data_IF_770727251060
#
_entry.id   IF_770727251060
#
_cell.length_a   1.000
_cell.length_b   1.000
_cell.length_c   1.000
_cell.angle_alpha   90.00
_cell.angle_beta   90.00
_cell.angle_gamma   90.00
#
_symmetry.space_group_name_H-M   'P 1'
#
loop_
_entity.id
_entity.type
_entity.pdbx_description
1 polymer ?
#
# COMPACT_ATOMS: atom_id res chain seq x y z
N UNK A 1 74.25 49.29 2.04
CA UNK A 1 73.63 49.64 0.34
C UNK A 1 73.38 47.96 -0.24
N UNK A 2 72.49 48.16 -0.93
CA UNK A 2 72.17 46.26 -1.93
C UNK A 2 73.64 45.74 -2.41
N UNK A 3 73.16 44.53 -2.17
CA UNK A 3 73.89 43.62 -3.28
C UNK A 3 72.94 42.06 -2.73
N UNK A 4 72.22 41.49 -3.62
CA UNK A 4 72.06 40.63 -4.90
C UNK A 4 72.64 39.34 -4.64
N UNK A 5 71.49 38.26 -5.31
CA UNK A 5 71.79 36.82 -5.93
C UNK A 5 72.85 35.90 -5.87
N UNK A 6 72.24 34.82 -5.23
CA UNK A 6 72.22 33.18 -5.94
C UNK A 6 72.81 32.53 -4.90
N UNK A 7 72.43 30.88 -4.78
CA UNK A 7 72.40 29.56 -4.70
C UNK A 7 73.10 29.20 -3.43
N UNK A 8 72.49 27.93 -3.34
CA UNK A 8 73.45 27.03 -2.86
C UNK A 8 72.69 25.72 -2.74
N UNK A 9 73.05 24.49 -3.81
CA UNK A 9 71.66 23.58 -4.08
C UNK A 9 72.65 21.80 -3.79
N UNK A 10 71.85 21.28 -3.06
CA UNK A 10 72.04 20.10 -2.71
C UNK A 10 73.18 19.03 -2.96
N UNK A 11 73.66 17.96 -1.82
CA UNK A 11 73.57 16.21 -1.86
C UNK A 11 74.29 15.73 -1.02
N UNK A 12 73.69 14.57 0.17
CA UNK A 12 74.75 13.14 0.14
C UNK A 12 73.69 12.56 0.88
N UNK A 13 73.89 10.86 0.43
CA UNK A 13 72.26 9.88 1.41
C UNK A 13 73.24 8.89 1.94
N UNK A 14 72.38 8.79 2.99
CA UNK A 14 72.39 7.14 3.46
C UNK A 14 71.68 6.83 5.08
N UNK A 15 70.86 6.47 5.05
CA UNK A 15 70.15 5.17 5.73
C UNK A 15 69.08 4.40 5.81
N UNK A 16 69.15 3.13 5.45
CA UNK A 16 68.18 2.62 5.31
C UNK A 16 67.20 1.82 6.64
N UNK A 17 66.03 1.97 6.80
CA UNK A 17 64.94 1.14 7.31
C UNK A 17 64.01 0.86 6.98
N UNK A 18 63.22 -0.70 6.51
CA UNK A 18 62.12 -1.03 6.50
C UNK A 18 60.83 -0.53 6.02
N UNK A 19 60.34 -0.72 5.15
CA UNK A 19 58.80 -1.56 4.73
C UNK A 19 57.46 -1.75 5.50
N UNK A 20 57.17 -1.91 5.69
CA UNK A 20 55.86 -2.05 6.70
C UNK A 20 55.07 -1.69 5.80
N UNK A 21 53.76 -2.47 5.27
CA UNK A 21 52.84 -1.77 4.45
C UNK A 21 51.75 -2.04 5.43
N UNK A 22 51.12 -0.62 5.99
CA UNK A 22 50.51 -1.02 7.14
C UNK A 22 49.00 -0.32 6.07
N UNK A 23 47.83 -1.21 5.42
CA UNK A 23 46.84 -0.87 4.92
C UNK A 23 45.82 -0.64 5.96
N UNK A 24 45.75 0.76 5.91
CA UNK A 24 44.87 1.19 6.96
C UNK A 24 43.47 0.96 6.50
N UNK A 25 42.63 -0.10 6.67
CA UNK A 25 41.36 -0.07 5.98
C UNK A 25 40.15 0.66 6.43
N UNK A 26 39.77 1.57 5.59
CA UNK A 26 38.54 2.71 5.99
C UNK A 26 37.46 2.26 5.33
N UNK A 27 37.11 1.81 7.15
CA UNK A 27 35.76 1.19 7.25
C UNK A 27 34.88 2.38 7.62
N UNK A 28 33.98 2.34 6.39
CA UNK A 28 32.88 3.20 5.79
C UNK A 28 31.82 2.72 6.72
N UNK A 29 31.34 3.12 8.28
CA UNK A 29 30.69 2.40 9.49
C UNK A 29 29.04 3.48 7.97
N UNK A 30 28.62 2.60 7.77
CA UNK A 30 27.40 3.16 7.28
C UNK A 30 26.32 2.92 8.38
N UNK A 31 26.27 4.65 8.69
CA UNK A 31 25.08 5.15 9.94
C UNK A 31 23.65 4.53 9.73
N UNK A 32 23.03 3.27 9.60
CA UNK A 32 21.67 3.23 9.28
C UNK A 32 20.92 4.48 10.88
N UNK A 33 20.96 5.29 9.51
CA UNK A 33 19.74 6.12 9.81
C UNK A 33 18.34 5.65 10.97
N UNK A 34 18.37 5.56 12.13
CA UNK A 34 16.98 5.18 12.96
C UNK A 34 15.94 6.11 12.28
N UNK A 35 15.20 5.64 11.61
CA UNK A 35 13.95 6.15 10.82
C UNK A 35 13.06 6.08 12.14
N UNK A 36 12.82 7.05 13.06
CA UNK A 36 11.61 7.51 14.15
C UNK A 36 10.76 6.65 13.28
N UNK A 37 9.68 6.06 14.15
CA UNK A 37 8.23 5.06 13.54
C UNK A 37 7.25 5.94 14.03
N UNK A 38 7.49 7.23 13.31
CA UNK A 38 6.38 7.66 13.56
C UNK A 38 5.83 8.48 12.21
N UNK A 39 4.53 9.04 12.19
CA UNK A 39 3.26 10.01 11.42
C UNK A 39 4.29 10.43 10.67
N UNK A 40 4.72 10.43 8.95
CA UNK A 40 5.12 11.34 8.21
C UNK A 40 3.91 11.95 7.02
N UNK A 41 4.71 12.93 6.28
CA UNK A 41 3.80 13.66 5.09
C UNK A 41 4.87 13.32 4.23
N UNK A 42 4.80 13.85 3.00
CA UNK A 42 5.73 13.04 2.27
C UNK A 42 5.04 13.70 0.33
N UNK A 43 5.90 14.31 -0.03
CA UNK A 43 5.71 14.83 -1.43
C UNK A 43 6.38 13.92 -2.64
N UNK A 44 5.56 13.70 -3.96
CA UNK A 44 5.62 12.98 -4.76
C UNK A 44 6.36 13.83 -5.33
N UNK A 45 7.77 13.18 -5.98
CA UNK A 45 8.75 13.99 -6.77
C UNK A 45 8.38 14.10 -8.05
N UNK A 46 8.63 16.04 -8.35
CA UNK A 46 8.43 16.24 -10.07
C UNK A 46 6.56 16.54 -9.78
N UNK A 47 5.89 16.62 -8.32
CA UNK A 47 4.64 17.54 -8.18
C UNK A 47 4.58 17.91 -6.64
N UNK A 48 3.20 19.08 -6.67
CA UNK A 48 2.86 19.23 -5.29
C UNK A 48 1.99 18.61 -4.54
N UNK A 49 1.35 17.17 -4.96
CA UNK A 49 0.46 16.08 -3.87
C UNK A 49 1.54 15.53 -3.13
N UNK A 50 0.85 15.44 -2.05
CA UNK A 50 1.72 14.85 -0.76
C UNK A 50 0.84 14.06 -0.33
N UNK A 51 1.11 12.97 0.62
CA UNK A 51 0.28 11.72 0.66
C UNK A 51 0.93 11.33 2.56
N UNK A 52 -0.16 10.88 3.49
CA UNK A 52 0.15 10.85 4.66
C UNK A 52 0.30 9.28 5.13
N UNK A 53 1.14 8.91 5.68
CA UNK A 53 1.63 7.48 6.38
C UNK A 53 1.15 7.73 7.75
N UNK A 54 0.71 7.02 8.26
CA UNK A 54 0.40 6.57 9.80
C UNK A 54 1.09 5.40 10.20
N UNK A 55 2.34 5.20 11.44
CA UNK A 55 2.58 4.00 11.77
C UNK A 55 1.81 3.25 12.49
N UNK A 56 1.61 1.39 12.29
CA UNK A 56 1.10 1.16 12.58
C UNK A 56 2.15 -0.30 13.66
N UNK A 57 1.95 0.19 14.82
CA UNK A 57 2.78 -1.06 15.65
C UNK A 57 3.21 -2.27 15.58
N UNK A 58 3.89 -2.81 15.86
CA UNK A 58 4.04 -4.01 15.98
C UNK A 58 3.08 -4.95 16.97
N UNK A 59 2.34 -6.05 16.44
CA UNK A 59 1.66 -6.53 18.03
C UNK A 59 0.56 -7.62 17.82
N UNK A 60 -0.51 -8.08 18.72
CA UNK A 60 -1.02 -9.31 18.15
C UNK A 60 -2.59 -8.63 18.28
N UNK A 61 -3.35 -9.16 17.22
CA UNK A 61 -4.97 -9.54 17.01
C UNK A 61 -5.37 -10.22 16.98
N UNK A 62 -7.05 -10.29 17.23
CA UNK A 62 -7.94 -11.80 16.72
C UNK A 62 -8.07 -11.07 15.55
N UNK A 63 -8.09 -12.01 14.49
CA UNK A 63 -8.55 -12.31 13.27
C UNK A 63 -9.54 -12.67 12.98
N UNK A 64 -10.69 -11.67 12.43
CA UNK A 64 -11.95 -12.41 12.06
C UNK A 64 -12.89 -12.47 13.20
N UNK A 65 -14.64 -12.72 12.78
CA UNK A 65 -15.67 -12.89 13.50
C UNK A 65 -15.35 -13.55 14.20
N UNK A 66 -16.23 -12.86 15.83
CA UNK A 66 -16.38 -13.46 17.06
C UNK A 66 -17.79 -14.86 16.57
N UNK A 67 -18.04 -15.93 16.90
CA UNK A 67 -19.25 -16.19 17.23
C UNK A 67 -20.34 -15.88 17.42
N UNK A 68 -19.96 -14.73 18.28
CA UNK A 68 -21.23 -13.89 18.61
C UNK A 68 -21.44 -12.64 17.85
N UNK A 69 -20.64 -12.05 17.58
CA UNK A 69 -20.80 -11.23 16.07
C UNK A 69 -21.94 -11.34 15.71
N UNK A 70 -22.74 -10.20 15.00
CA UNK A 70 -23.52 -10.33 14.51
C UNK A 70 -23.66 -9.76 12.92
N UNK A 71 -24.33 -10.87 12.11
CA UNK A 71 -23.97 -10.30 10.21
C UNK A 71 -22.46 -11.03 10.57
N UNK A 72 -21.75 -12.23 11.39
CA UNK A 72 -20.89 -12.98 10.64
C UNK A 72 -21.13 -14.05 9.59
N UNK A 73 -20.07 -13.64 8.80
CA UNK A 73 -19.94 -15.50 7.82
C UNK A 73 -19.44 -16.21 7.96
N UNK A 74 -19.57 -17.52 7.41
CA UNK A 74 -18.33 -18.74 7.59
C UNK A 74 -17.02 -18.20 7.09
N UNK A 75 -16.61 -17.55 5.90
CA UNK A 75 -15.37 -17.15 5.31
C UNK A 75 -14.54 -16.13 6.31
N UNK A 76 -15.31 -15.54 7.59
CA UNK A 76 -14.56 -14.80 8.55
C UNK A 76 -14.43 -15.55 10.07
N UNK A 77 -14.36 -16.78 9.60
CA UNK A 77 -14.33 -18.08 10.92
C UNK A 77 -13.24 -18.95 10.83
N UNK A 78 -12.66 -19.73 11.59
CA UNK A 78 -12.74 -19.19 12.85
C UNK A 78 -11.80 -18.30 13.55
N UNK A 79 -11.83 -17.32 14.38
CA UNK A 79 -11.00 -16.52 14.62
C UNK A 79 -8.92 -17.10 15.02
N UNK A 80 -8.57 -15.98 15.04
CA UNK A 80 -6.93 -16.94 14.78
C UNK A 80 -6.31 -15.44 15.53
N UNK A 81 -5.30 -16.18 16.40
CA UNK A 81 -4.38 -15.00 16.93
C UNK A 81 -3.37 -14.75 15.87
N UNK A 82 -3.16 -13.43 15.09
CA UNK A 82 -2.16 -13.28 14.67
C UNK A 82 -1.10 -12.13 15.32
N UNK A 83 0.18 -12.12 15.07
CA UNK A 83 1.23 -11.16 14.79
C UNK A 83 1.26 -10.67 13.79
N UNK A 84 1.19 -9.04 13.66
CA UNK A 84 1.70 -8.31 12.55
C UNK A 84 2.72 -7.22 13.22
N UNK A 85 3.25 -7.67 12.33
CA UNK A 85 5.02 -6.79 12.22
C UNK A 85 4.41 -5.31 12.03
N UNK A 86 5.42 -4.31 13.24
CA UNK A 86 4.98 -2.64 12.21
C UNK A 86 5.57 -2.56 10.76
N UNK A 87 4.76 -1.54 10.40
CA UNK A 87 4.97 -1.14 9.23
C UNK A 87 4.12 0.74 9.24
N UNK A 88 4.32 1.11 8.38
CA UNK A 88 2.93 2.62 8.23
C UNK A 88 2.06 2.25 6.90
N UNK A 89 1.37 2.59 7.25
CA UNK A 89 0.32 2.60 6.32
C UNK A 89 -0.54 3.98 6.07
N UNK A 90 -1.12 4.43 4.38
CA UNK A 90 -1.78 5.35 4.14
C UNK A 90 -3.17 6.27 4.99
N UNK A 91 -3.07 7.09 5.35
CA UNK A 91 -3.91 7.67 6.77
C UNK A 91 -5.34 7.79 5.87
N UNK A 92 -5.38 7.86 4.06
CA UNK A 92 -6.13 7.83 3.39
C UNK A 92 -6.13 6.91 2.76
N UNK A 93 -7.42 6.44 1.62
CA UNK A 93 -7.07 5.54 0.44
C UNK A 93 -6.37 6.29 -0.80
N UNK A 94 -5.93 5.90 -1.56
CA UNK A 94 -5.08 6.79 -2.73
C UNK A 94 -5.77 7.22 -3.53
N UNK A 95 -6.11 8.36 -3.78
CA UNK A 95 -6.56 9.74 -4.25
C UNK A 95 -6.16 10.15 -5.87
N UNK A 96 -7.20 10.32 -6.87
CA UNK A 96 -6.94 10.82 -8.19
C UNK A 96 -6.04 11.60 -8.20
N UNK A 97 -5.94 12.49 -7.33
CA UNK A 97 -4.75 13.65 -7.26
C UNK A 97 -3.28 13.28 -7.54
N UNK A 98 -3.22 11.78 -6.46
CA UNK A 98 -1.84 11.19 -6.73
C UNK A 98 -2.13 10.17 -7.73
N UNK A 99 -2.75 9.35 -7.88
CA UNK A 99 -2.94 8.55 -9.20
C UNK A 99 -2.70 8.66 -10.41
N UNK A 100 -3.32 10.02 -10.45
CA UNK A 100 -3.10 11.03 -12.11
C UNK A 100 -1.40 11.24 -12.11
N UNK A 101 -0.80 11.65 -11.28
CA UNK A 101 0.64 11.44 -11.93
C UNK A 101 0.98 9.90 -12.34
N UNK A 102 0.66 8.91 -11.74
CA UNK A 102 1.67 7.38 -12.30
C UNK A 102 0.87 7.92 -13.63
N UNK A 103 -0.66 7.76 -13.62
CA UNK A 103 -1.32 7.55 -15.13
C UNK A 103 -0.66 8.67 -16.37
N UNK A 104 -0.67 9.95 -15.94
CA UNK A 104 0.09 10.61 -16.64
C UNK A 104 1.82 10.75 -16.75
N UNK A 105 2.21 9.65 -16.60
CA UNK A 105 4.13 10.03 -16.18
C UNK A 105 4.35 9.73 -17.80
N UNK A 106 4.51 10.26 -18.32
CA UNK A 106 5.68 9.78 -19.74
C UNK A 106 6.70 9.18 -19.98
N UNK A 107 7.15 9.21 -19.10
CA UNK A 107 8.34 8.73 -18.56
C UNK A 107 8.62 7.23 -18.75
N UNK A 108 6.95 6.90 -17.77
CA UNK A 108 6.70 5.77 -17.95
C UNK A 108 5.99 5.16 -19.22
N UNK A 109 6.39 3.69 -19.45
CA UNK A 109 6.46 3.15 -20.88
C UNK A 109 4.58 2.82 -20.74
N UNK A 110 4.07 2.61 -21.91
CA UNK A 110 2.57 2.03 -22.11
C UNK A 110 2.71 0.67 -22.48
N UNK A 111 3.79 0.66 -23.35
CA UNK A 111 3.74 -1.01 -23.89
C UNK A 111 5.36 -1.48 -23.73
N UNK A 112 5.51 -2.19 -22.33
CA UNK A 112 6.84 -2.95 -22.44
C UNK A 112 6.35 -3.80 -21.90
N UNK A 113 7.21 -5.47 -22.78
CA UNK A 113 7.34 -6.71 -22.67
C UNK A 113 8.75 -6.97 -21.48
N UNK A 114 9.33 -5.72 -21.06
CA UNK A 114 10.18 -6.21 -20.41
C UNK A 114 10.13 -5.90 -18.84
N UNK A 115 10.36 -5.89 -17.74
CA UNK A 115 10.49 -5.84 -16.09
C UNK A 115 10.91 -4.35 -15.76
N UNK A 116 9.87 -3.59 -16.76
CA UNK A 116 9.45 -2.05 -16.35
C UNK A 116 8.44 -1.65 -15.96
N UNK A 117 8.45 -0.76 -15.23
CA UNK A 117 7.13 0.08 -14.72
C UNK A 117 5.90 0.53 -16.38
N UNK A 118 5.20 -0.04 -15.75
CA UNK A 118 4.55 -0.02 -17.32
C UNK A 118 2.73 0.94 -16.61
N UNK A 119 2.97 2.21 -17.04
CA UNK A 119 1.35 2.96 -17.24
C UNK A 119 -0.04 2.39 -17.48
N UNK A 120 -1.09 2.90 -16.68
CA UNK A 120 -2.22 2.17 -17.39
C UNK A 120 -2.01 2.46 -18.71
N UNK A 121 -3.27 1.72 -20.22
CA UNK A 121 -3.51 2.04 -21.05
C UNK A 121 -4.66 3.32 -20.67
N UNK A 122 -4.89 4.33 -21.91
CA UNK A 122 -6.19 5.26 -22.08
C UNK A 122 -7.61 4.42 -21.95
N UNK A 123 -8.44 5.67 -20.81
CA UNK A 123 -9.39 4.64 -20.11
C UNK A 123 -10.41 4.89 -21.59
N UNK A 124 -10.84 3.92 -22.01
CA UNK A 124 -12.54 4.05 -22.96
C UNK A 124 -13.16 5.28 -22.37
N UNK A 125 -13.91 4.92 -21.61
CA UNK A 125 -14.57 6.06 -20.43
C UNK A 125 -14.19 6.87 -19.57
N UNK A 126 -15.09 8.00 -18.72
CA UNK A 126 -13.60 8.15 -17.60
C UNK A 126 -14.71 7.97 -16.25
N UNK A 127 -13.73 6.66 -15.92
CA UNK A 127 -14.13 5.70 -15.26
C UNK A 127 -14.31 6.20 -13.59
N UNK A 128 -14.21 7.52 -13.33
CA UNK A 128 -15.22 8.17 -12.21
C UNK A 128 -16.32 8.37 -11.94
N UNK A 129 -16.66 7.80 -13.12
CA UNK A 129 -18.32 7.64 -13.56
C UNK A 129 -19.18 9.55 -12.99
N UNK A 130 -18.20 10.10 -13.30
CA UNK A 130 -19.07 11.78 -13.10
C UNK A 130 -19.18 11.81 -11.24
N UNK A 131 -18.09 11.29 -10.70
CA UNK A 131 -18.97 11.40 -8.92
C UNK A 131 -17.83 12.28 -8.68
N UNK A 132 -16.74 12.46 -8.87
CA UNK A 132 -15.33 13.74 -8.76
C UNK A 132 -14.17 12.95 -8.73
N UNK A 133 -13.27 13.85 -9.19
CA UNK A 133 -11.56 13.12 -9.21
C UNK A 133 -10.59 14.07 -8.99
N UNK A 134 -10.79 15.51 -8.47
CA UNK A 134 -10.23 16.22 -7.78
C UNK A 134 -10.58 16.89 -6.22
N UNK A 135 -9.22 17.36 -5.41
CA UNK A 135 -9.61 17.72 -4.11
C UNK A 135 -9.87 16.31 -3.30
N UNK A 136 -8.57 15.26 -4.16
CA UNK A 136 -8.95 14.32 -2.20
C UNK A 136 -9.86 13.14 -2.40
N UNK A 137 -10.73 12.92 -3.76
CA UNK A 137 -11.51 11.43 -4.02
C UNK A 137 -10.73 10.29 -4.41
N UNK A 138 -11.19 9.26 -3.95
CA UNK A 138 -10.23 7.70 -3.87
C UNK A 138 -9.92 7.63 -5.33
N UNK A 139 -9.71 7.19 -5.27
CA UNK A 139 -9.43 6.47 -6.68
C UNK A 139 -9.92 4.96 -6.92
N UNK A 140 -10.56 4.82 -8.23
CA UNK A 140 -11.68 3.74 -8.65
C UNK A 140 -11.64 3.12 -9.22
N UNK A 141 -12.14 1.94 -9.82
CA UNK A 141 -12.26 1.38 -11.32
C UNK A 141 -10.68 0.40 -11.61
N UNK A 142 -9.62 0.44 -10.72
CA UNK A 142 -8.60 -0.40 -11.21
C UNK A 142 -8.54 -1.67 -11.15
N UNK A 143 -8.10 -2.63 -11.50
CA UNK A 143 -7.17 -3.70 -11.28
C UNK A 143 -6.14 -3.86 -10.10
N UNK A 144 -6.27 -4.91 -9.36
CA UNK A 144 -5.14 -5.18 -8.61
C UNK A 144 -3.75 -4.66 -8.61
N UNK A 145 -3.36 -5.42 -9.92
CA UNK A 145 -2.50 -5.24 -10.85
C UNK A 145 -2.18 -3.54 -11.17
N UNK A 146 -3.17 -2.57 -11.47
CA UNK A 146 -2.61 -1.42 -11.82
C UNK A 146 -2.75 -0.94 -10.16
N UNK A 147 -2.91 -1.15 -9.12
CA UNK A 147 -2.75 -0.56 -7.29
C UNK A 147 -1.46 -0.95 -7.43
N UNK A 148 -1.11 -2.40 -8.01
CA UNK A 148 0.50 -2.37 -7.15
C UNK A 148 1.48 -2.09 -8.49
N UNK A 149 1.24 -1.85 -9.82
CA UNK A 149 1.95 -0.89 -10.78
C UNK A 149 2.30 0.50 -9.78
N UNK A 150 1.32 1.12 -9.68
CA UNK A 150 1.35 2.15 -8.69
C UNK A 150 1.92 2.67 -7.83
N UNK A 151 2.62 1.38 -7.10
CA UNK A 151 3.02 1.18 -5.56
C UNK A 151 4.65 1.08 -6.42
N UNK A 152 4.61 0.32 -7.60
CA UNK A 152 6.14 0.01 -8.20
C UNK A 152 6.56 1.27 -8.47
N UNK A 153 5.83 2.23 -9.51
CA UNK A 153 6.16 3.38 -9.85
C UNK A 153 6.28 4.14 -8.54
N UNK A 154 5.87 4.13 -7.86
CA UNK A 154 6.05 5.16 -6.51
C UNK A 154 7.42 4.67 -5.80
N UNK A 155 7.62 3.26 -5.80
CA UNK A 155 8.94 3.01 -5.39
C UNK A 155 10.48 3.23 -6.37
N UNK A 156 9.92 4.09 -7.67
CA UNK A 156 10.96 4.22 -8.82
C UNK A 156 11.21 5.26 -8.38
N UNK A 157 10.40 6.03 -8.37
CA UNK A 157 10.76 7.55 -8.01
C UNK A 157 10.79 8.01 -6.61
N UNK A 158 10.60 7.61 -5.98
CA UNK A 158 11.38 7.95 -4.15
C UNK A 158 12.73 7.34 -3.70
N UNK A 159 12.84 5.95 -3.92
CA UNK A 159 13.59 4.93 -3.72
C UNK A 159 13.09 3.79 -2.54
N UNK A 160 11.64 4.18 -1.86
CA UNK A 160 11.04 3.97 -0.85
C UNK A 160 9.92 2.98 -1.38
N UNK A 161 9.95 1.61 -0.91
CA UNK A 161 9.40 0.53 -1.09
C UNK A 161 8.10 0.51 -0.42
N UNK A 162 6.93 0.58 -1.68
CA UNK A 162 5.47 0.51 -1.38
C UNK A 162 4.91 -0.98 -1.79
N UNK A 163 3.56 -0.93 -1.36
CA UNK A 163 2.87 -2.02 -1.70
C UNK A 163 1.34 -2.22 -1.05
N UNK A 164 0.46 -3.04 -1.76
CA UNK A 164 -0.76 -2.97 -1.11
C UNK A 164 -0.73 -4.38 0.49
N UNK A 165 -1.40 -3.58 1.66
CA UNK A 165 -1.75 -4.38 2.99
C UNK A 165 -2.30 -5.40 2.32
N UNK A 166 -1.14 -6.52 3.46
CA UNK A 166 -2.09 -8.26 3.50
C UNK A 166 -3.30 -7.94 4.07
N UNK A 167 -4.57 -8.61 3.44
CA UNK A 167 -5.85 -8.52 4.50
C UNK A 167 -5.55 -8.95 6.18
N UNK A 168 -4.72 -9.59 6.54
CA UNK A 168 -4.52 -9.29 8.06
C UNK A 168 -3.79 -7.96 8.27
N UNK A 169 -3.04 -7.46 7.78
CA UNK A 169 -2.45 -5.97 7.94
C UNK A 169 -3.39 -4.60 8.11
N UNK A 170 -4.39 -4.87 6.75
CA UNK A 170 -5.58 -4.45 6.82
C UNK A 170 -7.15 -4.17 7.84
N UNK A 171 -7.11 -5.25 8.21
CA UNK A 171 -7.89 -6.25 9.41
C UNK A 171 -7.38 -5.03 10.63
N UNK A 172 -6.17 -5.60 11.19
CA UNK A 172 -5.70 -4.84 12.08
C UNK A 172 -5.39 -3.25 12.21
N UNK A 173 -5.41 -2.91 11.10
CA UNK A 173 -5.29 -1.58 11.15
C UNK A 173 -6.80 -1.11 11.28
N UNK A 174 -7.63 -1.43 10.55
CA UNK A 174 -8.98 -1.27 10.94
C UNK A 174 -9.42 -1.11 12.21
N UNK A 175 -9.50 -2.13 13.03
CA UNK A 175 -9.35 -2.32 14.23
C UNK A 175 -9.06 -1.45 14.92
N UNK A 176 -7.56 -0.80 15.11
CA UNK A 176 -6.79 -0.18 15.86
C UNK A 176 -7.07 -0.38 17.52
N UNK A 177 -6.62 -2.04 17.40
CA UNK A 177 -7.34 -2.41 18.80
C UNK A 177 -8.40 -2.74 19.89
N UNK A 178 -9.41 -2.34 18.87
CA UNK A 178 -10.71 -3.28 18.89
C UNK A 178 -11.15 -4.32 18.58
N UNK A 179 -11.65 -5.35 19.73
CA UNK A 179 -12.23 -6.60 18.83
C UNK A 179 -13.68 -6.65 18.94
N UNK A 180 -14.45 -5.38 18.42
CA UNK A 180 -16.11 -5.29 18.02
C UNK A 180 -16.38 -5.63 16.62
N UNK A 181 -17.42 -5.51 16.31
CA UNK A 181 -18.09 -5.73 14.99
C UNK A 181 -17.90 -4.60 14.14
N UNK A 182 -17.56 -3.26 14.48
CA UNK A 182 -16.49 -2.16 14.01
C UNK A 182 -15.71 -1.52 14.46
N UNK A 183 -14.73 -0.74 14.12
CA UNK A 183 -13.92 -0.51 15.08
C UNK A 183 -14.23 0.44 16.06
N UNK A 184 -15.15 1.12 15.68
CA UNK A 184 -15.82 1.86 16.43
C UNK A 184 -16.77 1.45 17.79
N UNK A 185 -17.13 0.18 17.80
CA UNK A 185 -18.30 -0.47 18.61
C UNK A 185 -19.15 -1.32 18.26
N UNK A 186 -20.01 -1.54 18.32
CA UNK A 186 -21.25 -3.18 17.74
C UNK A 186 -22.54 -2.09 17.62
N UNK A 187 -22.38 -1.03 17.80
CA UNK A 187 -24.06 -0.26 17.27
C UNK A 187 -23.86 0.58 15.89
N UNK A 188 -24.46 -0.72 14.96
CA UNK A 188 -24.29 -0.16 13.54
C UNK A 188 -25.17 1.46 13.30
N UNK A 189 -25.98 1.99 14.16
CA UNK A 189 -26.37 3.62 14.00
C UNK A 189 -25.30 4.29 14.14
N UNK A 190 -24.44 4.34 14.47
CA UNK A 190 -23.60 5.09 14.39
C UNK A 190 -22.38 4.89 12.99
N UNK A 191 -22.69 3.86 12.49
CA UNK A 191 -21.98 3.75 10.88
C UNK A 191 -22.19 5.30 10.19
N UNK A 192 -23.08 6.02 9.79
CA UNK A 192 -23.23 6.89 9.03
C UNK A 192 -22.05 8.25 9.51
N UNK A 193 -21.53 8.29 10.68
CA UNK A 193 -20.22 8.83 11.79
C UNK A 193 -18.86 8.72 11.16
N UNK A 194 -18.90 7.34 10.52
CA UNK A 194 -17.80 7.10 10.62
C UNK A 194 -17.32 6.52 8.90
N UNK A 195 -18.52 5.89 8.37
CA UNK A 195 -17.79 5.48 6.88
C UNK A 195 -19.11 5.76 6.00
N UNK A 196 -19.23 6.16 4.45
CA UNK A 196 -19.93 6.56 3.32
C UNK A 196 -20.31 4.92 2.98
N UNK A 197 -21.90 4.57 2.93
CA UNK A 197 -22.15 3.38 2.59
C UNK A 197 -23.43 3.64 1.81
N UNK A 198 -24.35 2.65 1.38
CA UNK A 198 -25.32 2.97 0.83
C UNK A 198 -26.61 3.27 1.19
N UNK A 199 -26.64 3.43 2.49
CA UNK A 199 -28.07 4.93 3.39
C UNK A 199 -27.09 6.48 3.24
N UNK A 200 -26.48 6.41 3.49
CA UNK A 200 -25.38 8.07 2.96
C UNK A 200 -25.08 8.57 2.37
N UNK A 201 -24.41 7.78 1.31
CA UNK A 201 -23.30 8.10 0.32
C UNK A 201 -24.03 8.76 -1.09
N UNK A 202 -25.46 8.74 -1.12
CA UNK A 202 -26.34 9.23 -2.14
C UNK A 202 -25.55 7.99 -3.68
N UNK A 203 -25.03 7.31 -3.22
CA UNK A 203 -24.40 6.66 -4.29
C UNK A 203 -23.20 6.80 -5.33
N UNK A 204 -22.32 7.70 -3.86
CA UNK A 204 -21.07 8.09 -4.85
C UNK A 204 -20.25 7.78 -4.08
N UNK A 205 -19.17 7.53 -4.16
CA UNK A 205 -17.84 8.24 -3.30
C UNK A 205 -17.58 9.46 -2.82
N UNK A 206 -16.73 9.50 -2.02
CA UNK A 206 -16.82 11.34 -1.24
C UNK A 206 -15.26 11.24 -1.19
N UNK A 207 -15.00 12.48 -0.90
CA UNK A 207 -13.52 13.30 -0.57
C UNK A 207 -13.21 11.98 0.95
N UNK A 208 -12.16 11.55 0.55
CA UNK A 208 -11.01 11.04 1.70
C UNK A 208 -11.23 11.84 3.17
N UNK A 209 -11.52 11.30 4.39
CA UNK A 209 -11.25 11.89 5.64
C UNK A 209 -12.33 12.88 6.08
N UNK A 210 -13.68 12.76 5.12
CA UNK A 210 -15.05 13.11 5.72
C UNK A 210 -15.99 12.80 6.94
N UNK A 211 -15.41 11.26 7.42
CA UNK A 211 -15.92 10.99 8.34
C UNK A 211 -15.02 10.96 9.56
N UNK A 212 -15.61 10.26 10.87
CA UNK A 212 -14.66 10.03 12.27
C UNK A 212 -13.42 8.88 11.72
N UNK A 213 -12.12 8.71 12.42
CA UNK A 213 -11.08 7.98 12.27
C UNK A 213 -11.14 7.01 13.14
N UNK A 214 -10.49 5.96 12.62
CA UNK A 214 -10.55 5.08 14.08
C UNK A 214 -9.75 5.66 14.91
N UNK A 215 -9.27 4.39 16.32
CA UNK A 215 -8.10 5.37 17.37
C UNK A 215 -6.63 5.61 17.01
N UNK A 216 -6.07 5.12 15.79
CA UNK A 216 -4.97 5.22 15.24
C UNK A 216 -5.09 6.44 13.86
N UNK A 217 -6.11 7.11 13.72
CA UNK A 217 -6.46 8.56 12.92
C UNK A 217 -6.16 7.71 11.49
N UNK A 218 -6.77 6.59 11.41
CA UNK A 218 -6.71 6.08 10.17
C UNK A 218 -8.57 6.36 9.41
N UNK A 219 -8.64 6.81 8.29
CA UNK A 219 -9.78 7.38 7.75
C UNK A 219 -9.96 6.45 6.78
N UNK A 220 -11.80 6.44 6.19
CA UNK A 220 -12.31 5.63 5.40
C UNK A 220 -12.01 4.17 5.41
N UNK A 221 -11.51 3.56 6.78
CA UNK A 221 -11.17 2.32 6.78
C UNK A 221 -12.78 1.26 6.56
N UNK A 222 -13.49 2.17 6.50
CA UNK A 222 -15.09 1.39 6.35
C UNK A 222 -15.95 1.91 5.44
N UNK A 223 -16.31 1.63 4.44
CA UNK A 223 -17.29 2.22 3.55
C UNK A 223 -16.34 3.65 2.53
N UNK A 224 -16.71 4.08 1.80
CA UNK A 224 -16.49 4.90 0.67
C UNK A 224 -15.63 4.21 -0.55
N UNK A 225 -14.67 3.65 -0.86
CA UNK A 225 -14.11 2.50 -1.62
C UNK A 225 -13.64 1.04 -1.40
N UNK A 226 -13.92 -0.10 -1.41
CA UNK A 226 -13.04 -1.12 -0.99
C UNK A 226 -11.83 -1.12 -1.45
N UNK A 227 -11.09 -1.47 -0.38
CA UNK A 227 -9.42 -1.74 -0.66
C UNK A 227 -8.85 -3.08 -1.14
N UNK A 228 -8.26 -3.11 -2.35
CA UNK A 228 -7.34 -4.18 -2.77
C UNK A 228 -6.29 -4.45 -1.56
N UNK A 229 -6.63 -5.92 -1.27
CA UNK A 229 -5.37 -6.18 -0.01
C UNK A 229 -3.78 -7.26 -1.82
N UNK A 230 -2.90 -7.43 -1.33
CA UNK A 230 -2.03 -8.66 -1.70
C UNK A 230 -2.76 -9.81 -1.87
N UNK A 231 -3.95 -10.14 -1.26
CA UNK A 231 -4.16 -11.69 -0.85
C UNK A 231 -5.52 -12.01 -1.73
N UNK A 232 -4.97 -13.46 -2.11
CA UNK A 232 -6.29 -14.10 -2.70
C UNK A 232 -6.89 -14.20 -1.81
N UNK A 233 -8.42 -14.38 -2.16
CA UNK A 233 -9.35 -14.42 -1.70
C UNK A 233 -9.66 -16.65 -1.34
N UNK A 234 -9.54 -16.96 -0.56
CA UNK A 234 -9.64 -18.12 0.12
C UNK A 234 -10.82 -18.28 0.73
N UNK A 235 -11.93 -18.79 0.78
CA UNK A 235 -12.86 -18.75 1.70
C UNK A 235 -12.69 -19.61 2.86
N UNK A 236 -11.89 -20.59 2.84
CA UNK A 236 -10.88 -21.15 4.22
C UNK A 236 -9.78 -20.66 4.71
N UNK A 237 -9.64 -19.46 4.27
CA UNK A 237 -8.35 -18.87 4.58
C UNK A 237 -7.93 -18.86 6.18
N UNK A 238 -8.94 -18.59 7.27
CA UNK A 238 -9.03 -18.54 8.41
C UNK A 238 -8.54 -20.31 9.01
N UNK A 239 -9.44 -21.34 8.32
CA UNK A 239 -8.93 -22.68 8.60
C UNK A 239 -7.46 -22.70 8.69
N UNK A 240 -6.54 -22.14 7.50
CA UNK A 240 -5.20 -22.57 7.00
C UNK A 240 -4.22 -21.83 7.86
N UNK A 241 -4.67 -20.55 8.50
CA UNK A 241 -3.44 -20.10 9.80
C UNK A 241 -3.81 -19.90 10.90
N UNK A 242 -2.23 -20.56 11.35
CA UNK A 242 -2.19 -21.27 12.25
C UNK A 242 -2.14 -20.50 13.66
N UNK A 243 -2.25 -20.89 14.48
CA UNK A 243 -2.54 -20.60 15.68
C UNK A 243 -1.52 -19.25 16.50
N UNK A 244 -1.18 -18.21 16.03
CA UNK A 244 -0.09 -17.10 16.67
C UNK A 244 0.69 -17.08 15.48
N UNK A 245 0.10 -17.12 13.66
CA UNK A 245 1.35 -17.23 13.19
C UNK A 245 1.61 -15.52 12.42
N UNK A 246 2.69 -15.22 12.16
CA UNK A 246 3.51 -13.95 12.26
C UNK A 246 3.04 -13.57 10.34
N UNK A 247 2.39 -12.02 10.31
CA UNK A 247 2.33 -11.73 9.00
C UNK A 247 1.59 -12.53 7.89
N UNK A 248 0.59 -13.55 8.49
CA UNK A 248 0.41 -14.58 7.35
C UNK A 248 -0.64 -13.88 6.37
N UNK A 249 -0.91 -14.32 5.14
CA UNK A 249 -1.06 -13.90 3.88
C UNK A 249 -1.11 -15.29 3.05
N UNK A 250 -2.07 -14.87 2.33
CA UNK A 250 -2.37 -16.28 1.52
C UNK A 250 -2.07 -15.62 -0.64
N UNK A 251 -0.92 -15.85 -1.24
CA UNK A 251 -1.06 -15.82 -2.64
C UNK A 251 -1.23 -16.84 -3.43
N UNK A 252 -1.84 -16.80 -4.95
CA UNK A 252 -1.40 -17.89 -5.79
C UNK A 252 -1.18 -17.08 -7.02
N UNK A 253 -1.05 -17.91 -8.01
CA UNK A 253 -0.36 -17.14 -9.52
C UNK A 253 -1.97 -16.70 -10.30
N UNK A 254 -2.90 -17.11 -9.77
CA UNK A 254 -4.40 -16.99 -10.36
C UNK A 254 -4.90 -14.81 -10.45
N UNK A 255 -5.51 -14.64 -11.23
CA UNK A 255 -5.84 -13.43 -11.21
C UNK A 255 -7.27 -12.70 -10.36
N UNK A 256 -7.87 -13.88 -10.31
CA UNK A 256 -8.98 -13.86 -9.94
C UNK A 256 -9.57 -14.98 -8.39
N UNK A 257 -9.76 -14.92 -7.78
CA UNK A 257 -10.35 -13.63 -6.93
C UNK A 257 -9.21 -13.05 -5.88
N UNK A 258 -9.25 -12.29 -5.75
CA UNK A 258 -8.29 -11.14 -4.86
C UNK A 258 -9.45 -10.89 -3.79
N UNK A 259 -8.81 -11.14 -2.81
CA UNK A 259 -9.00 -10.35 -1.72
C UNK A 259 -9.49 -8.23 -1.88
N UNK A 260 -11.06 -7.98 -1.04
CA UNK A 260 -11.13 -6.50 -0.98
C UNK A 260 -11.38 -6.15 0.48
N UNK A 261 -11.40 -5.62 0.81
CA UNK A 261 -12.01 -4.88 2.55
C UNK A 261 -12.61 -3.64 2.63
N UNK A 262 -13.14 -3.50 3.43
CA UNK A 262 -13.90 -2.09 4.03
C UNK A 262 -15.08 -2.04 3.52
N UNK A 263 -15.44 -2.23 2.45
CA UNK A 263 -16.67 -2.35 1.56
C UNK A 263 -16.88 -0.88 0.87
N UNK A 264 -17.93 -0.61 0.27
CA UNK A 264 -17.73 0.33 -0.45
C UNK A 264 -19.06 1.13 -0.15
N UNK A 265 -19.31 2.54 -1.43
CA UNK A 265 -20.29 3.56 -1.11
C UNK A 265 -21.74 2.82 -1.40
N UNK A 266 -21.61 1.67 -2.12
CA UNK A 266 -23.31 1.14 -2.25
C UNK A 266 -23.09 -0.34 -1.23
N UNK A 267 -22.19 -0.49 -0.92
CA UNK A 267 -22.58 -1.48 -0.30
C UNK A 267 -23.54 -1.38 1.67
N UNK A 268 -24.23 -2.40 1.83
CA UNK A 268 -24.85 -2.21 3.10
C UNK A 268 -24.12 -2.71 4.29
N UNK A 269 -24.51 -2.19 5.75
CA UNK A 269 -23.89 -2.05 7.09
C UNK A 269 -23.07 -3.61 7.75
N UNK A 270 -23.34 -4.46 6.96
CA UNK A 270 -22.45 -5.82 6.99
C UNK A 270 -21.64 -6.40 6.01
N UNK A 271 -21.28 -5.04 5.23
CA UNK A 271 -20.26 -5.54 4.45
C UNK A 271 -18.93 -4.26 4.87
N UNK A 272 -19.64 -3.72 6.12
CA UNK A 272 -18.53 -2.64 6.46
C UNK A 272 -18.07 -3.09 7.90
N UNK A 273 -18.30 -4.15 8.36
CA UNK A 273 -17.80 -4.66 9.40
C UNK A 273 -16.05 -4.98 9.55
N UNK A 274 -15.25 -4.68 10.35
CA UNK A 274 -13.98 -4.76 10.49
C UNK A 274 -13.38 -6.24 10.16
N UNK A 275 -13.78 -7.42 10.31
CA UNK A 275 -13.72 -8.59 9.45
C UNK A 275 -13.88 -8.69 7.99
N UNK A 276 -15.03 -8.10 7.46
CA UNK A 276 -16.01 -8.76 6.32
C UNK A 276 -15.26 -8.39 4.97
N UNK A 277 -15.38 -9.46 4.40
CA UNK A 277 -13.93 -9.64 3.28
C UNK A 277 -15.40 -9.68 1.95
N UNK A 278 -14.91 -9.10 1.35
CA UNK A 278 -14.94 -9.11 -0.25
C UNK A 278 -14.23 -10.06 -1.41
N UNK A 279 -14.69 -10.15 -2.27
CA UNK A 279 -13.55 -10.68 -3.05
C UNK A 279 -13.93 -10.56 -4.82
N UNK A 280 -13.25 -9.94 -5.70
CA UNK A 280 -13.16 -9.76 -6.46
C UNK A 280 -13.81 -10.83 -7.77
N UNK A 281 -14.41 -10.40 -8.77
CA UNK A 281 -15.26 -11.51 -9.56
C UNK A 281 -14.56 -10.80 -11.22
N UNK A 282 -14.25 -11.49 -12.16
CA UNK A 282 -13.79 -11.39 -13.39
C UNK A 282 -14.99 -10.60 -13.90
N UNK A 283 -16.35 -10.84 -13.92
CA UNK A 283 -17.60 -10.14 -14.27
C UNK A 283 -17.18 -8.46 -13.83
N UNK A 284 -16.66 -7.76 -12.93
CA UNK A 284 -15.71 -6.58 -12.70
C UNK A 284 -14.88 -5.92 -14.01
N UNK A 285 -14.92 -6.46 -15.52
CA UNK A 285 -14.43 -6.33 -16.49
C UNK A 285 -15.31 -6.64 -17.82
N UNK A 286 -16.76 -6.99 -17.16
CA UNK A 286 -17.42 -7.81 -18.59
C UNK A 286 -17.71 -6.96 -19.52
N UNK A 287 -18.07 -5.54 -18.80
CA UNK A 287 -18.63 -4.42 -20.02
C UNK A 287 -17.25 -3.90 -20.68
N UNK A 288 -16.30 -3.49 -20.59
CA UNK A 288 -14.58 -3.63 -21.19
C UNK A 288 -14.97 -4.07 -23.00
N UNK A 289 -15.40 -2.98 -23.80
CA UNK A 289 -15.06 -3.29 -25.17
C UNK A 289 -14.05 -3.60 -25.85
N UNK A 290 -12.54 -3.42 -24.79
CA UNK A 290 -11.44 -3.81 -25.99
C UNK A 290 -11.25 -5.32 -25.47
N UNK A 291 -10.23 -6.03 -26.85
CA UNK A 291 -10.12 -7.28 -26.99
C UNK A 291 -8.64 -7.18 -27.21
N UNK A 292 -7.82 -8.31 -26.39
CA UNK A 292 -8.19 -8.59 -24.89
C UNK A 292 -8.68 -7.26 -24.40
N UNK A 293 -9.75 -7.75 -23.24
CA UNK A 293 -10.33 -6.92 -22.29
C UNK A 293 -9.11 -6.30 -21.43
N UNK A 294 -9.24 -5.04 -20.64
CA UNK A 294 -8.44 -4.45 -20.17
C UNK A 294 -7.90 -4.66 -18.76
N UNK A 295 -6.70 -5.48 -18.75
CA UNK A 295 -5.17 -5.90 -17.83
C UNK A 295 -5.43 -4.42 -16.60
N UNK A 296 -6.02 -3.10 -16.79
CA UNK A 296 -5.51 -2.10 -16.24
C UNK A 296 -6.91 -1.79 -15.93
N UNK A 297 -7.93 -2.22 -16.25
CA UNK A 297 -9.32 -1.01 -15.69
C UNK A 297 -10.26 -2.48 -15.37
N UNK A 298 -11.40 -1.94 -14.58
CA UNK A 298 -12.36 -2.91 -14.27
C UNK A 298 -13.70 -2.10 -14.72
N UNK A 299 -14.11 -1.86 -15.65
CA UNK A 299 -15.59 -1.30 -15.77
C UNK A 299 -17.14 -1.28 -14.92
N UNK A 300 -16.88 -2.72 -14.46
CA UNK A 300 -17.88 -2.76 -13.50
C UNK A 300 -16.97 -2.64 -12.12
N UNK A 301 -15.92 -2.87 -11.66
CA UNK A 301 -15.75 -2.65 -10.25
C UNK A 301 -15.47 -1.24 -9.89
N UNK A 302 -16.87 -0.06 -10.00
CA UNK A 302 -16.28 1.00 -9.35
C UNK A 302 -16.51 1.34 -8.26
N UNK A 303 -16.82 -0.14 -7.44
CA UNK A 303 -16.28 0.45 -6.08
C UNK A 303 -14.71 0.44 -5.20
N UNK A 304 -14.16 0.14 -6.10
CA UNK A 304 -12.62 -0.76 -5.35
C UNK A 304 -11.82 0.13 -6.10
N UNK A 305 -11.06 1.04 -4.92
CA UNK A 305 -9.45 1.49 -4.49
C UNK A 305 -8.81 0.68 -4.25
N UNK A 306 -7.54 1.00 -3.37
CA UNK A 306 -6.32 1.22 -2.22
C UNK A 306 -5.48 1.59 -1.69
N UNK A 307 -4.48 1.22 -0.75
CA UNK A 307 -4.36 2.09 0.33
C UNK A 307 -2.76 1.80 -0.16
N UNK A 308 -1.57 2.22 0.54
CA UNK A 308 -0.52 2.04 0.53
C UNK A 308 0.16 1.47 2.03
N UNK A 309 1.00 0.70 1.96
CA UNK A 309 1.82 0.13 3.02
C UNK A 309 3.29 0.42 2.91
N UNK A 310 3.85 0.91 3.73
CA UNK A 310 5.42 0.56 3.28
C UNK A 310 5.83 0.22 4.83
N UNK A 311 6.78 -1.19 4.49
CA UNK A 311 7.12 -2.00 6.04
C UNK A 311 8.43 -1.20 6.65
N UNK A 312 8.19 -1.22 8.10
CA UNK A 312 9.69 -0.69 8.87
C UNK A 312 10.65 -0.92 8.65
N UNK A 313 11.01 -2.39 8.62
CA UNK A 313 11.97 -3.29 7.65
C UNK A 313 11.88 -3.28 5.99
N UNK A 314 12.67 -1.97 5.45
CA UNK A 314 12.55 -2.15 3.69
C UNK A 314 13.27 -3.18 3.27
N UNK A 315 12.81 -3.44 1.90
CA UNK A 315 13.45 -4.57 1.43
C UNK A 315 15.08 -3.91 0.87
N UNK A 316 15.79 -5.12 0.54
CA UNK A 316 16.37 -5.19 -0.40
C UNK A 316 16.13 -4.74 -1.94
N UNK A 317 17.12 -4.01 -2.39
CA UNK A 317 16.52 -3.62 -3.91
C UNK A 317 16.14 -5.18 -4.72
N UNK A 318 16.87 -5.99 -4.48
CA UNK A 318 16.55 -7.46 -4.78
C UNK A 318 15.42 -8.32 -4.49
N UNK A 319 15.16 -8.33 -3.21
CA UNK A 319 14.00 -7.96 -2.51
C UNK A 319 12.49 -7.68 -2.91
N UNK A 320 12.95 -6.43 -3.74
CA UNK A 320 11.82 -5.51 -3.38
C UNK A 320 11.68 -5.69 -4.97
N UNK A 321 12.41 -5.93 -6.14
CA UNK A 321 12.60 -6.23 -7.59
C UNK A 321 11.76 -8.12 -7.55
N UNK A 322 12.38 -9.09 -6.82
CA UNK A 322 11.30 -10.38 -6.43
C UNK A 322 10.27 -10.01 -6.22
N UNK A 323 9.89 -9.27 -5.11
CA UNK A 323 8.25 -8.79 -4.81
C UNK A 323 7.39 -8.76 -5.75
N UNK A 324 7.51 -7.29 -6.34
CA UNK A 324 7.05 -6.96 -7.90
C UNK A 324 6.94 -8.01 -8.81
N UNK A 325 8.36 -8.87 -9.73
CA UNK A 325 7.87 -9.40 -10.05
C UNK A 325 6.79 -10.96 -9.89
N UNK A 326 6.68 -11.35 -8.67
CA UNK A 326 5.90 -12.17 -7.59
C UNK A 326 4.33 -12.02 -8.13
N UNK A 327 4.49 -10.32 -7.85
CA UNK A 327 2.71 -9.99 -7.67
C UNK A 327 2.25 -9.19 -9.57
N UNK A 328 2.86 -9.03 -10.26
CA UNK A 328 3.02 -8.39 -11.62
C UNK A 328 3.10 -9.25 -12.60
N UNK A 329 3.92 -10.25 -12.70
CA UNK A 329 4.15 -11.76 -13.82
C UNK A 329 4.98 -10.76 -14.20
N UNK A 330 6.20 -11.62 -14.69
CA UNK A 330 6.37 -10.85 -16.28
C UNK A 330 5.59 -10.67 -17.19
#
# INVERSE_FOLDING_TARGET
>A
MCLSFDHLNLLSVKRLVLFFYGAAAVSVAQAQQATNFEPYETTIPGSAISFKMLPVPAGKFLMGSAEKDAGKKPDETPQRNVNVSAFWMGRYEVTYDEFLLFFNDESTSRNSEVDVVTRPTPQYIDLSWGMGKQGGFPVNSMSQRTALMYCRWLYKKTGVFYRLPTEAEWEYACRAGTNTVYYFGNDAKLLKDYGWFSVNSKNKYQKVGQKKPNAWGFYDMIGNVAEWTLDHYEEKYFTTIADGATDPSFSTEDTYPKTVRGGGYLDKPEALRSASRGKSDPSWNKRDPQIPKSKWWLTDGMQVGFRLVRPLKAPTAEEADAFYKKYLGN
#
